data_IF_252712101570
#
_entry.id   IF_252712101570
#
_cell.length_a   1.000
_cell.length_b   1.000
_cell.length_c   1.000
_cell.angle_alpha   90.00
_cell.angle_beta   90.00
_cell.angle_gamma   90.00
#
_symmetry.space_group_name_H-M   'P 1'
#
loop_
_entity.id
_entity.type
_entity.pdbx_description
1 polymer ?
#
# COMPACT_ATOMS: atom_id res chain seq x y z
N UNK A 1 -8.68 -17.60 -0.35
CA UNK A 1 -7.69 -17.60 0.63
C UNK A 1 -6.51 -16.71 0.31
N UNK A 2 -6.13 -15.81 -0.07
CA UNK A 2 -4.99 -14.78 -0.68
C UNK A 2 -4.14 -14.59 -0.05
N UNK A 3 -2.58 -15.49 -0.05
CA UNK A 3 -1.80 -15.24 0.26
C UNK A 3 -0.39 -14.39 -0.68
N UNK A 4 0.43 -13.73 -0.05
CA UNK A 4 1.02 -13.34 -1.50
C UNK A 4 2.35 -14.47 -1.87
N UNK A 5 1.65 -14.30 -3.40
CA UNK A 5 2.33 -15.64 -4.07
C UNK A 5 3.84 -15.09 -4.60
N UNK A 6 4.36 -15.73 -3.74
CA UNK A 6 6.02 -16.12 -4.06
C UNK A 6 6.12 -17.76 -5.09
N UNK A 7 5.19 -18.63 -4.54
CA UNK A 7 5.04 -19.93 -4.79
C UNK A 7 4.92 -20.61 -6.21
N UNK A 8 5.66 -20.51 -6.93
CA UNK A 8 5.70 -21.37 -8.12
C UNK A 8 7.16 -21.94 -8.06
N UNK A 9 7.01 -23.60 -8.91
CA UNK A 9 8.70 -24.31 -8.39
C UNK A 9 9.65 -22.85 -8.98
N UNK A 10 10.53 -22.90 -7.96
CA UNK A 10 11.83 -21.70 -8.39
C UNK A 10 11.31 -20.72 -7.31
N UNK A 11 10.42 -20.55 -7.03
CA UNK A 11 9.99 -19.20 -5.95
C UNK A 11 11.01 -18.57 -4.90
N UNK A 12 11.06 -17.59 -5.16
CA UNK A 12 11.87 -16.97 -4.23
C UNK A 12 11.31 -17.25 -2.94
N UNK A 13 12.45 -17.86 -1.47
CA UNK A 13 12.26 -17.69 -0.38
C UNK A 13 11.88 -16.80 0.77
N UNK A 14 12.10 -15.19 -0.12
CA UNK A 14 12.00 -13.81 0.83
C UNK A 14 11.62 -12.80 -0.66
N UNK A 15 10.99 -11.42 -0.77
CA UNK A 15 10.71 -10.55 -1.34
C UNK A 15 10.62 -9.44 -0.34
N UNK A 16 10.49 -7.91 -1.27
CA UNK A 16 10.12 -6.86 -0.81
C UNK A 16 9.25 -6.74 -1.82
N UNK A 17 8.12 -6.18 -0.99
CA UNK A 17 6.66 -5.96 -1.11
C UNK A 17 6.49 -4.01 -0.34
N UNK A 18 5.14 -3.43 -0.98
CA UNK A 18 4.90 -2.93 0.32
C UNK A 18 4.24 -2.85 1.44
N UNK A 19 4.69 -2.22 2.39
CA UNK A 19 4.03 -2.20 4.11
C UNK A 19 2.45 -2.85 3.55
N UNK A 20 1.92 -1.71 2.97
CA UNK A 20 0.03 -2.22 2.83
C UNK A 20 0.13 -3.39 2.50
N UNK A 21 0.65 -3.81 1.65
CA UNK A 21 -0.20 -5.23 1.20
C UNK A 21 0.43 -6.46 2.77
N UNK A 22 2.08 -6.32 2.77
CA UNK A 22 2.41 -6.71 4.32
C UNK A 22 1.03 -6.95 5.28
N UNK A 23 0.49 -5.49 5.39
CA UNK A 23 -0.58 -5.26 6.48
C UNK A 23 -1.69 -5.97 6.24
N UNK A 24 -2.50 -6.63 5.18
CA UNK A 24 -3.08 -6.95 4.86
C UNK A 24 -3.82 -8.24 5.09
N UNK A 25 -5.11 -8.38 6.01
CA UNK A 25 -5.16 -9.11 7.18
C UNK A 25 -4.91 -10.74 6.73
N UNK A 26 -4.75 -11.45 5.42
CA UNK A 26 -4.42 -12.85 5.59
C UNK A 26 -3.43 -12.90 4.86
N UNK A 27 -2.13 -11.46 4.87
CA UNK A 27 -0.72 -11.90 5.02
C UNK A 27 -0.20 -11.71 6.40
N UNK A 28 -0.97 -10.59 6.75
CA UNK A 28 -0.14 -10.49 8.35
C UNK A 28 -0.26 -11.69 9.54
N UNK A 29 -1.66 -12.50 9.30
CA UNK A 29 -1.51 -13.46 10.25
C UNK A 29 -0.84 -14.67 9.61
N UNK A 30 0.35 -14.43 8.31
CA UNK A 30 0.70 -15.55 7.87
C UNK A 30 1.98 -16.21 7.73
N UNK A 31 2.32 -14.77 7.42
CA UNK A 31 3.64 -13.90 7.03
C UNK A 31 4.73 -13.55 7.60
N UNK A 32 5.77 -13.74 8.05
CA UNK A 32 6.81 -12.85 8.98
C UNK A 32 6.98 -11.71 7.59
N UNK A 33 7.44 -10.80 8.31
CA UNK A 33 7.89 -8.80 7.85
C UNK A 33 8.81 -8.67 8.40
N UNK A 34 9.80 -7.91 8.23
CA UNK A 34 10.37 -6.72 8.56
C UNK A 34 10.51 -5.59 8.22
N UNK A 35 10.90 -4.34 8.31
CA UNK A 35 10.42 -2.88 7.82
C UNK A 35 11.92 -2.73 7.19
N UNK A 36 11.90 -2.41 5.77
CA UNK A 36 13.22 -2.21 5.13
C UNK A 36 13.74 -0.64 5.70
N UNK A 37 14.69 -0.57 6.07
CA UNK A 37 15.54 0.77 6.83
C UNK A 37 15.00 2.18 5.67
N UNK A 38 14.63 3.32 5.84
CA UNK A 38 14.69 4.46 5.15
C UNK A 38 15.81 4.69 4.48
N UNK A 39 17.29 4.60 5.01
CA UNK A 39 18.41 4.80 3.95
C UNK A 39 18.56 3.99 2.91
N UNK A 40 18.32 2.56 3.14
CA UNK A 40 18.33 1.85 1.90
C UNK A 40 17.20 1.76 0.80
N UNK A 41 16.51 2.92 0.86
CA UNK A 41 15.57 3.05 -0.35
C UNK A 41 15.45 5.04 -0.43
N UNK A 42 15.14 5.30 -2.44
CA UNK A 42 14.47 6.43 -2.02
C UNK A 42 13.30 6.98 -1.35
N UNK A 43 12.92 7.94 -1.24
CA UNK A 43 10.94 7.94 -0.35
C UNK A 43 9.98 7.72 -1.54
N UNK A 44 9.16 6.56 -0.94
CA UNK A 44 8.22 6.16 -1.69
C UNK A 44 7.15 7.13 -1.41
N UNK A 45 6.83 8.26 -2.64
CA UNK A 45 5.78 8.88 -2.86
C UNK A 45 4.60 8.82 -4.11
N UNK A 46 3.53 8.17 -3.10
CA UNK A 46 2.19 8.02 -3.61
C UNK A 46 1.02 8.92 -4.24
N UNK A 47 0.99 9.69 -5.46
CA UNK A 47 0.22 10.84 -5.54
C UNK A 47 -1.59 9.67 -5.82
N UNK A 48 -2.12 10.19 -6.06
CA UNK A 48 -3.36 10.09 -6.32
C UNK A 48 -3.58 11.34 -7.54
N UNK A 49 -3.86 11.13 -8.80
CA UNK A 49 -4.44 12.18 -9.64
C UNK A 49 -5.73 11.62 -10.67
N UNK A 50 -6.53 13.27 -11.01
CA UNK A 50 -8.12 13.01 -11.70
C UNK A 50 -6.81 13.11 -13.49
N UNK A 51 -7.51 11.74 -13.86
CA UNK A 51 -6.79 12.60 -15.66
C UNK A 51 -8.34 12.90 -16.14
N UNK A 52 -7.32 13.97 -17.08
CA UNK A 52 -8.35 14.94 -17.83
C UNK A 52 -9.80 14.78 -18.38
N UNK A 53 -9.70 13.11 -19.11
CA UNK A 53 -10.83 12.78 -19.59
C UNK A 53 -11.78 12.03 -18.50
N UNK A 54 -11.09 12.24 -17.03
CA UNK A 54 -12.18 11.42 -16.13
C UNK A 54 -13.04 12.16 -15.71
N UNK A 55 -14.77 11.70 -15.91
CA UNK A 55 -16.00 11.83 -15.63
C UNK A 55 -15.79 12.30 -14.05
N UNK A 56 -17.46 12.98 -13.72
CA UNK A 56 -17.41 13.97 -12.60
C UNK A 56 -17.26 12.93 -11.43
N UNK A 57 -17.81 11.87 -11.27
CA UNK A 57 -17.66 10.92 -10.68
C UNK A 57 -16.14 10.68 -9.92
N UNK A 58 -15.20 10.96 -10.65
CA UNK A 58 -13.57 10.53 -10.38
C UNK A 58 -13.31 12.28 -9.47
N UNK A 59 -14.10 12.83 -10.10
CA UNK A 59 -13.35 14.42 -9.83
C UNK A 59 -14.43 14.77 -8.11
N UNK A 60 -15.54 13.97 -7.81
CA UNK A 60 -16.03 14.05 -6.47
C UNK A 60 -15.44 12.96 -5.63
N UNK A 61 -14.56 12.02 -5.97
CA UNK A 61 -14.01 11.09 -4.65
C UNK A 61 -12.24 11.77 -4.97
N UNK A 62 -11.52 12.38 -5.52
CA UNK A 62 -10.80 13.07 -5.39
C UNK A 62 -10.21 13.54 -4.16
N UNK A 63 -10.92 14.58 -3.46
CA UNK A 63 -10.74 15.12 -1.79
C UNK A 63 -10.77 14.00 -0.78
N UNK A 64 -11.43 12.91 -1.13
CA UNK A 64 -11.26 11.90 -0.03
C UNK A 64 -10.38 11.11 0.70
N UNK A 65 -8.88 11.27 0.25
CA UNK A 65 -8.10 10.57 1.11
C UNK A 65 -7.70 11.66 1.85
N UNK A 66 -8.04 12.94 1.75
CA UNK A 66 -7.83 13.88 2.55
C UNK A 66 -8.65 14.05 3.79
N UNK A 67 -10.08 13.32 3.78
CA UNK A 67 -10.82 13.22 4.95
C UNK A 67 -10.04 12.75 6.59
N UNK A 68 -10.33 13.31 7.60
CA UNK A 68 -9.88 12.26 8.96
C UNK A 68 -10.17 11.12 8.00
N UNK A 69 -11.35 10.21 8.38
CA UNK A 69 -11.68 8.94 8.64
C UNK A 69 -10.42 8.18 7.47
N UNK A 70 -9.71 8.58 6.23
CA UNK A 70 -9.26 8.08 5.17
C UNK A 70 -7.72 8.27 5.66
N UNK A 71 -7.19 9.50 5.98
CA UNK A 71 -6.22 9.47 6.28
C UNK A 71 -5.50 8.72 7.64
N UNK A 72 -7.03 8.60 8.51
CA UNK A 72 -6.54 7.58 9.63
C UNK A 72 -6.25 5.95 9.33
N UNK A 73 -6.96 5.37 8.21
CA UNK A 73 -6.97 4.23 7.22
C UNK A 73 -5.48 4.35 6.71
N UNK A 74 -5.10 5.80 6.12
CA UNK A 74 -3.65 5.58 5.59
C UNK A 74 -2.10 5.42 6.61
N UNK A 75 -2.31 6.00 7.66
CA UNK A 75 -1.65 5.62 8.95
C UNK A 75 -1.48 4.48 8.96
N UNK A 76 -3.18 3.91 9.62
CA UNK A 76 -2.54 2.56 10.32
C UNK A 76 -1.69 1.29 9.23
N UNK A 77 -1.71 2.07 7.77
CA UNK A 77 -1.03 1.02 6.87
C UNK A 77 0.10 1.51 6.24
N UNK A 78 0.89 2.21 7.23
CA UNK A 78 2.44 2.75 6.94
C UNK A 78 2.48 3.63 5.61
N UNK A 79 1.53 4.67 6.09
CA UNK A 79 1.60 5.72 5.25
C UNK A 79 1.91 7.25 5.61
N UNK A 80 3.24 7.67 5.60
CA UNK A 80 3.12 8.85 6.04
C UNK A 80 2.26 9.97 5.28
N UNK A 81 1.25 10.92 5.55
CA UNK A 81 0.67 12.15 4.89
C UNK A 81 0.56 13.12 5.42
N UNK A 82 1.00 14.61 4.53
CA UNK A 82 1.33 15.57 4.65
C UNK A 82 0.21 16.31 5.51
#
# INVERSE_FOLDING_TARGET
>A
MKRLRWSAPGAARAGITALLLALAPPVVQRERRAILPADLHAPLRQRLVVLELARDTARRIFPHPQSAPARERLRRHGFDLP
#
